data_IF_538964349366
#
_entry.id   IF_538964349366
#
_cell.length_a   1.000
_cell.length_b   1.000
_cell.length_c   1.000
_cell.angle_alpha   90.00
_cell.angle_beta   90.00
_cell.angle_gamma   90.00
#
_symmetry.space_group_name_H-M   'P 1'
#
loop_
_entity.id
_entity.type
_entity.pdbx_description
1 polymer ?
#
# COMPACT_ATOMS: atom_id res chain seq x y z
N UNK A 1 10.92 5.75 6.33
CA UNK A 1 11.22 6.11 7.24
C UNK A 1 11.48 7.56 7.73
N UNK A 2 10.55 7.82 9.00
CA UNK A 2 10.60 9.20 9.28
C UNK A 2 11.90 9.81 9.50
N UNK A 3 12.19 8.97 10.42
CA UNK A 3 14.05 10.14 10.69
C UNK A 3 14.81 10.63 9.69
N UNK A 4 14.93 9.46 8.61
CA UNK A 4 16.20 9.96 7.82
C UNK A 4 15.69 11.29 6.74
N UNK A 5 14.36 11.74 6.87
CA UNK A 5 14.06 13.06 6.01
C UNK A 5 15.01 14.40 7.25
N UNK A 6 14.90 13.64 8.54
CA UNK A 6 15.18 14.58 9.53
C UNK A 6 17.13 14.65 9.48
N UNK A 7 18.00 13.43 9.47
CA UNK A 7 18.86 13.09 9.03
C UNK A 7 19.45 13.86 7.82
N UNK A 8 18.90 13.52 6.98
CA UNK A 8 19.28 14.79 5.47
C UNK A 8 19.59 16.16 5.91
N UNK A 9 18.23 16.57 6.50
CA UNK A 9 18.56 17.90 6.93
C UNK A 9 19.55 18.38 7.39
N UNK A 10 19.78 17.88 8.89
CA UNK A 10 20.65 18.23 9.62
C UNK A 10 22.26 18.14 9.06
N UNK A 11 22.43 17.06 7.67
CA UNK A 11 23.54 16.75 7.38
C UNK A 11 23.85 17.70 6.00
N UNK A 12 22.86 19.03 5.76
CA UNK A 12 22.60 20.03 4.59
C UNK A 12 22.09 19.02 3.35
N UNK A 13 21.71 17.66 3.30
CA UNK A 13 21.67 16.99 2.38
C UNK A 13 20.18 16.90 2.23
N UNK A 14 20.22 16.39 0.08
CA UNK A 14 18.22 16.58 0.33
C UNK A 14 17.87 15.19 0.15
N UNK A 15 16.89 14.69 0.32
CA UNK A 15 15.54 13.46 0.73
C UNK A 15 14.74 13.35 0.07
N UNK A 16 14.89 12.54 -1.02
CA UNK A 16 13.96 11.74 -1.95
C UNK A 16 13.32 10.83 -0.88
N UNK A 17 11.73 10.52 -0.48
CA UNK A 17 11.26 9.32 -0.08
C UNK A 17 10.54 8.40 -1.20
N UNK A 18 10.88 7.22 -1.39
CA UNK A 18 9.97 6.30 -2.15
C UNK A 18 8.84 5.71 -0.81
N UNK A 19 7.71 5.87 -1.05
CA UNK A 19 6.60 5.23 -0.83
C UNK A 19 5.88 4.06 -1.81
N UNK A 20 5.85 3.06 -1.01
CA UNK A 20 5.81 1.75 -1.47
C UNK A 20 4.43 1.21 -1.32
N UNK A 21 2.94 1.98 -0.78
CA UNK A 21 1.98 1.61 -0.82
C UNK A 21 1.29 2.92 -2.35
N UNK A 22 0.35 2.43 -2.40
CA UNK A 22 -0.88 3.42 -3.29
C UNK A 22 -1.10 4.45 -2.89
N UNK A 23 -1.17 5.27 -4.13
CA UNK A 23 -1.52 6.69 -3.48
C UNK A 23 -3.11 7.08 -2.83
N UNK A 24 -3.65 6.38 -3.17
CA UNK A 24 -5.01 6.33 -2.01
C UNK A 24 -4.78 5.59 -0.89
N UNK A 25 -3.80 4.83 -0.64
CA UNK A 25 -3.59 3.96 1.07
C UNK A 25 -2.26 5.34 0.84
N UNK A 26 -1.85 6.06 0.73
CA UNK A 26 -1.05 7.32 1.38
C UNK A 26 -2.53 7.98 1.76
N UNK A 27 -2.82 8.53 1.16
CA UNK A 27 -4.25 9.49 1.44
C UNK A 27 -4.81 8.99 3.12
N UNK A 28 -5.43 7.37 2.95
CA UNK A 28 -5.95 7.06 4.24
C UNK A 28 -4.73 7.42 5.01
N UNK A 29 -3.31 7.14 5.23
CA UNK A 29 -2.86 6.88 6.15
C UNK A 29 -2.25 8.70 6.58
N UNK A 30 -2.26 9.69 5.41
CA UNK A 30 -1.93 11.34 5.59
C UNK A 30 -3.03 11.50 6.71
N UNK A 31 -4.53 11.34 6.94
CA UNK A 31 -5.73 11.60 7.19
C UNK A 31 -6.09 11.00 8.43
N UNK A 32 -4.87 10.01 9.20
CA UNK A 32 -5.23 9.64 10.45
C UNK A 32 -5.47 10.43 11.45
N UNK A 33 -4.53 11.41 11.52
CA UNK A 33 -4.56 12.12 12.43
C UNK A 33 -5.78 13.06 12.12
N UNK A 34 -6.90 13.00 11.23
CA UNK A 34 -7.83 13.81 11.43
C UNK A 34 -9.03 12.77 11.95
N UNK A 35 -8.95 11.60 11.28
CA UNK A 35 -9.71 10.83 12.33
C UNK A 35 -9.69 10.33 13.94
N UNK A 36 -8.60 11.01 14.42
CA UNK A 36 -8.15 10.84 15.49
C UNK A 36 -8.76 12.38 16.04
N UNK A 37 -9.01 13.59 15.79
CA UNK A 37 -9.67 14.47 16.01
C UNK A 37 -10.82 14.82 16.17
N UNK A 38 -11.02 13.60 15.07
CA UNK A 38 -13.02 14.00 15.05
C UNK A 38 -13.16 12.74 15.79
N UNK A 39 -12.68 12.14 16.66
CA UNK A 39 -13.15 10.46 17.46
C UNK A 39 -13.43 9.64 16.97
N UNK A 40 -13.37 9.36 15.70
CA UNK A 40 -13.37 8.46 14.91
C UNK A 40 -12.75 6.87 15.36
N UNK A 41 -11.12 7.62 15.19
CA UNK A 41 -10.37 6.45 16.26
C UNK A 41 -10.00 7.06 17.32
N UNK A 42 -9.71 6.06 18.35
CA UNK A 42 -10.09 4.11 18.44
C UNK A 42 -11.40 3.83 18.13
N UNK A 43 -11.51 2.51 17.67
CA UNK A 43 -13.01 2.62 17.90
C UNK A 43 -13.52 2.28 19.55
N UNK A 44 -15.07 2.44 19.73
CA UNK A 44 -14.84 1.90 21.02
C UNK A 44 -15.37 1.14 21.91
N UNK A 45 -15.30 -0.16 21.10
CA UNK A 45 -15.16 -1.41 21.05
C UNK A 45 -15.31 -2.16 20.13
N UNK A 46 -14.86 -3.66 20.19
CA UNK A 46 -14.84 -4.63 19.33
C UNK A 46 -16.04 -4.91 18.37
N UNK A 47 -17.06 -4.38 18.79
CA UNK A 47 -18.83 -4.37 18.16
C UNK A 47 -18.73 -3.81 17.24
N UNK A 48 -17.72 -2.25 17.05
CA UNK A 48 -17.87 -1.68 16.35
C UNK A 48 -17.28 -2.68 14.99
N UNK A 49 -16.23 -3.47 15.04
CA UNK A 49 -16.03 -4.35 13.87
C UNK A 49 -16.76 -5.55 13.20
N UNK A 50 -18.14 -5.26 13.72
CA UNK A 50 -19.22 -7.00 13.37
C UNK A 50 -20.38 -5.94 13.23
N UNK A 51 -20.68 -4.77 13.50
CA UNK A 51 -22.38 -3.83 13.85
C UNK A 51 -22.18 -3.57 12.84
N UNK A 52 -22.08 -2.84 11.51
CA UNK A 52 -21.80 -2.42 10.32
C UNK A 52 -20.64 -1.03 10.53
N UNK A 53 -20.54 -0.48 11.80
CA UNK A 53 -19.83 0.83 11.86
C UNK A 53 -19.02 0.86 11.21
N UNK A 54 -18.05 0.09 10.23
CA UNK A 54 -16.90 0.11 9.37
C UNK A 54 -17.61 0.40 7.86
N UNK A 55 -19.00 0.53 7.72
CA UNK A 55 -19.54 1.00 6.26
C UNK A 55 -19.85 2.24 6.50
N UNK A 56 -19.63 3.35 7.59
CA UNK A 56 -19.50 4.67 7.73
C UNK A 56 -18.53 5.11 6.58
N UNK A 57 -19.15 6.30 5.92
CA UNK A 57 -18.48 6.66 4.77
C UNK A 57 -18.08 7.70 5.39
N UNK A 58 -16.91 8.01 4.77
CA UNK A 58 -15.37 8.68 5.61
C UNK A 58 -15.55 9.78 4.37
N UNK A 59 -16.02 11.20 4.32
CA UNK A 59 -15.80 12.54 3.95
C UNK A 59 -14.67 13.21 3.79
N UNK A 60 -13.84 12.98 4.92
CA UNK A 60 -12.47 13.84 5.13
C UNK A 60 -11.12 13.59 4.73
N UNK A 61 -11.29 12.88 3.46
CA UNK A 61 -10.00 12.46 2.33
C UNK A 61 -10.31 13.09 1.23
N UNK A 62 -9.06 14.09 0.76
CA UNK A 62 -9.77 14.86 -0.55
C UNK A 62 -9.34 13.52 -1.74
N UNK A 63 -9.51 13.98 -2.74
CA UNK A 63 -9.50 13.22 -3.80
C UNK A 63 -9.82 11.95 -3.71
N UNK A 64 -9.94 11.15 -3.15
CA UNK A 64 -10.68 9.20 -2.46
C UNK A 64 -11.90 9.60 -3.45
N UNK A 65 -12.79 8.35 -3.95
CA UNK A 65 -14.43 7.98 -3.95
C UNK A 65 -15.11 8.84 -2.59
N UNK A 66 -15.96 8.98 -3.29
CA UNK A 66 -17.29 9.80 -2.28
C UNK A 66 -17.61 8.57 -1.33
N UNK A 67 -17.68 7.63 -1.81
CA UNK A 67 -18.46 6.50 -1.46
C UNK A 67 -17.16 5.74 -0.48
N UNK A 68 -16.15 5.86 -0.37
CA UNK A 68 -15.17 5.19 0.52
C UNK A 68 -15.57 5.58 1.95
N UNK A 69 -15.67 4.06 2.27
CA UNK A 69 -16.12 3.68 3.84
C UNK A 69 -14.79 3.50 4.85
N UNK A 70 -15.09 3.28 6.10
CA UNK A 70 -14.11 3.41 7.31
C UNK A 70 -13.29 1.66 7.28
N UNK A 71 -14.19 0.86 6.19
CA UNK A 71 -13.79 -0.36 6.42
C UNK A 71 -12.17 -0.22 4.83
N UNK A 72 -12.91 0.70 3.85
CA UNK A 72 -11.73 1.26 2.59
C UNK A 72 -10.52 1.51 2.96
N UNK A 73 -10.22 2.20 4.25
CA UNK A 73 -9.02 2.71 4.85
C UNK A 73 -8.13 1.50 4.94
N UNK A 74 -6.50 1.94 5.12
CA UNK A 74 -6.02 1.36 5.93
C UNK A 74 -6.07 0.48 7.02
N UNK A 75 -5.89 -0.84 7.28
CA UNK A 75 -6.39 -1.45 8.60
C UNK A 75 -6.08 -0.84 10.36
N UNK A 76 -5.35 -0.39 10.52
CA UNK A 76 -4.69 0.31 11.25
C UNK A 76 -5.75 1.19 12.15
N UNK A 77 -6.89 1.79 11.44
CA UNK A 77 -7.95 2.54 11.95
C UNK A 77 -8.65 1.42 12.35
N UNK A 78 -8.70 -0.45 12.59
CA UNK A 78 -9.37 -1.27 13.07
C UNK A 78 -8.84 -1.26 14.41
N UNK A 79 -8.69 -0.55 15.33
CA UNK A 79 -8.32 -0.61 16.22
C UNK A 79 -9.31 -0.09 18.17
N UNK A 80 -9.21 -0.38 18.96
CA UNK A 80 -9.95 -0.19 20.25
C UNK A 80 -8.91 0.54 21.13
N UNK A 81 -7.15 0.02 21.08
CA UNK A 81 -6.58 0.55 21.44
C UNK A 81 -6.20 1.81 21.47
N UNK A 82 -6.52 3.04 21.91
CA UNK A 82 -5.79 4.11 21.57
C UNK A 82 -4.32 4.52 21.57
N UNK A 83 -3.18 3.92 22.24
CA UNK A 83 -1.79 3.93 21.72
C UNK A 83 -1.59 3.20 20.68
N UNK A 84 -2.20 2.27 20.29
CA UNK A 84 -2.00 1.61 18.73
C UNK A 84 -0.47 1.98 17.71
N UNK A 85 0.46 1.48 17.98
CA UNK A 85 1.43 1.58 17.28
C UNK A 85 1.15 1.89 16.32
N UNK A 86 0.57 1.15 15.57
CA UNK A 86 0.92 1.11 14.08
C UNK A 86 -0.34 2.38 13.42
N UNK A 87 -0.98 3.00 14.35
CA UNK A 87 -1.73 4.16 13.73
C UNK A 87 -1.04 5.43 14.26
N UNK A 88 -0.35 5.34 15.35
CA UNK A 88 0.81 6.48 15.42
C UNK A 88 1.76 6.28 14.54
N UNK A 89 2.48 5.56 14.36
CA UNK A 89 3.56 5.20 13.41
C UNK A 89 3.39 6.08 12.26
N UNK A 90 1.84 5.75 11.65
CA UNK A 90 1.76 6.49 10.39
C UNK A 90 1.36 7.92 10.33
N UNK A 91 1.03 8.17 11.61
CA UNK A 91 1.11 9.77 11.48
C UNK A 91 1.90 10.43 11.87
N UNK A 92 3.16 9.35 12.41
CA UNK A 92 4.26 10.41 12.36
C UNK A 92 5.25 10.61 10.88
N UNK A 93 4.68 8.93 10.46
CA UNK A 93 5.78 8.79 8.98
C UNK A 93 5.14 10.11 8.19
N UNK A 94 3.50 10.53 7.95
CA UNK A 94 2.89 11.19 6.82
C UNK A 94 3.22 12.59 7.52
N UNK A 95 3.39 13.13 9.12
CA UNK A 95 3.80 14.46 9.18
C UNK A 95 5.35 14.81 8.99
N UNK A 96 5.97 13.96 8.33
CA UNK A 96 7.09 14.09 7.87
C UNK A 96 7.50 14.69 6.76
N UNK A 97 6.70 13.91 5.82
CA UNK A 97 6.74 13.89 4.22
C UNK A 97 6.57 15.20 3.64
N UNK A 98 6.06 16.32 3.88
CA UNK A 98 6.28 17.41 3.27
C UNK A 98 7.79 17.98 3.69
N UNK A 99 8.78 17.90 4.63
CA UNK A 99 9.95 18.13 4.50
C UNK A 99 10.73 17.38 3.85
N UNK A 100 10.01 16.48 3.08
CA UNK A 100 11.03 15.63 2.26
C UNK A 100 11.33 16.67 0.75
N UNK A 101 12.48 16.18 -0.27
CA UNK A 101 13.24 17.04 -1.13
C UNK A 101 11.97 16.62 -2.64
N UNK A 102 11.34 15.09 -2.21
CA UNK A 102 10.38 14.49 -3.37
C UNK A 102 9.97 13.66 -2.58
N UNK A 103 8.47 13.16 -3.33
CA UNK A 103 8.30 11.47 -3.10
C UNK A 103 7.90 11.26 -4.43
N UNK A 104 8.33 9.80 -4.35
CA UNK A 104 8.20 8.39 -4.93
C UNK A 104 7.20 7.56 -5.09
N UNK A 105 6.18 8.16 -6.16
CA UNK A 105 5.42 6.59 -5.80
C UNK A 105 5.42 5.44 -7.22
N UNK A 106 5.38 4.18 -6.61
CA UNK A 106 5.22 3.17 -7.64
C UNK A 106 4.00 3.10 -8.05
N UNK A 107 3.26 4.57 -8.82
CA UNK A 107 2.24 4.50 -9.98
C UNK A 107 2.15 4.85 -10.90
N UNK A 108 1.58 5.05 -12.10
CA UNK A 108 1.70 6.52 -13.04
C UNK A 108 0.51 7.19 -13.03
N UNK A 109 0.24 8.29 -13.62
CA UNK A 109 -0.04 9.66 -13.19
C UNK A 109 -1.72 9.38 -13.84
N UNK A 110 -1.91 8.26 -14.53
CA UNK A 110 -3.24 8.37 -14.99
C UNK A 110 -4.55 7.06 -14.16
N UNK A 111 -3.43 6.22 -13.65
CA UNK A 111 -4.32 5.35 -12.60
C UNK A 111 -4.52 5.75 -11.78
N UNK A 112 -4.18 7.04 -10.89
CA UNK A 112 -4.47 7.78 -9.59
C UNK A 112 -4.62 9.54 -9.83
N UNK A 113 -4.98 10.02 -10.74
CA UNK A 113 -5.10 11.35 -11.32
C UNK A 113 -6.03 12.21 -10.72
N UNK A 114 -7.38 11.95 -9.99
CA UNK A 114 -7.91 12.78 -9.25
C UNK A 114 -6.79 12.76 -7.89
N UNK A 115 -6.01 11.46 -7.28
CA UNK A 115 -5.29 11.75 -6.09
C UNK A 115 -4.19 12.80 -6.38
N UNK A 116 -3.43 12.86 -7.73
CA UNK A 116 -2.28 13.64 -7.94
C UNK A 116 -2.31 15.19 -7.56
N UNK A 117 -3.65 15.70 -7.95
CA UNK A 117 -4.37 16.89 -7.70
C UNK A 117 -3.90 17.00 -6.06
N UNK A 118 -4.52 16.37 -5.08
CA UNK A 118 -4.82 16.42 -4.02
C UNK A 118 -4.01 15.93 -3.57
N UNK A 119 -3.15 15.50 -3.58
CA UNK A 119 -1.61 14.92 -2.85
C UNK A 119 -0.16 16.25 -3.19
N UNK A 120 -0.26 16.52 -4.40
CA UNK A 120 0.58 17.77 -4.61
C UNK A 120 0.44 19.11 -3.68
N UNK A 121 -1.19 19.16 -3.02
CA UNK A 121 -1.62 20.26 -2.35
C UNK A 121 -0.72 19.87 -0.40
N UNK A 122 -0.21 19.19 -0.89
CA UNK A 122 -0.18 18.41 0.64
C UNK A 122 1.56 17.81 0.60
N UNK A 123 2.17 18.04 -0.11
CA UNK A 123 3.86 17.13 -0.57
C UNK A 123 4.30 18.13 -1.18
N UNK A 124 5.59 18.12 -1.31
CA UNK A 124 6.73 18.75 -2.45
C UNK A 124 7.02 17.52 -3.34
N UNK A 125 7.20 17.85 -4.58
CA UNK A 125 7.21 17.45 -6.01
C UNK A 125 7.13 15.57 -5.83
N UNK A 126 6.03 15.09 -6.48
CA UNK A 126 5.74 13.77 -6.84
C UNK A 126 6.07 13.31 -7.49
N UNK A 127 6.72 12.20 -7.94
CA UNK A 127 7.29 11.30 -9.17
C UNK A 127 6.93 10.36 -9.42
N UNK A 128 5.56 9.55 -10.14
CA UNK A 128 5.10 8.80 -10.63
C UNK A 128 5.87 8.22 -11.33
N UNK A 129 6.56 6.93 -10.98
CA UNK A 129 7.90 6.17 -11.65
C UNK A 129 7.73 4.29 -11.78
N UNK A 130 6.16 4.31 -11.72
CA UNK A 130 5.66 2.86 -11.75
C UNK A 130 4.67 2.59 -13.04
N UNK A 131 4.41 1.63 -13.16
CA UNK A 131 4.96 0.00 -12.73
C UNK A 131 6.29 -0.12 -12.75
N UNK A 132 6.98 -0.52 -11.78
CA UNK A 132 8.64 -0.74 -11.68
C UNK A 132 8.64 -2.14 -12.65
N UNK A 133 7.96 -2.98 -12.38
CA UNK A 133 8.62 -3.98 -12.29
C UNK A 133 8.30 -3.96 -14.36
N UNK A 134 7.10 -3.16 -14.68
CA UNK A 134 7.46 -2.66 -16.54
C UNK A 134 8.50 -2.17 -16.70
N UNK A 135 8.52 -0.66 -15.88
CA UNK A 135 10.01 -0.19 -16.02
C UNK A 135 11.19 -0.72 -16.85
N UNK A 136 11.36 -1.63 -15.14
CA UNK A 136 12.66 -2.78 -15.44
C UNK A 136 12.55 -3.49 -16.71
N UNK A 137 11.45 -4.15 -17.19
CA UNK A 137 11.66 -4.70 -18.09
C UNK A 137 11.14 -4.22 -19.85
N UNK A 138 11.14 -2.63 -19.44
CA UNK A 138 11.51 -2.33 -20.52
C UNK A 138 12.47 -1.21 -20.71
N UNK A 139 13.54 -1.61 -20.54
CA UNK A 139 14.47 -0.92 -20.02
C UNK A 139 15.23 0.00 -19.52
N UNK A 140 14.28 0.91 -18.29
CA UNK A 140 14.73 1.94 -17.25
C UNK A 140 16.11 1.99 -17.27
N UNK A 141 16.50 0.26 -16.80
CA UNK A 141 17.97 -0.25 -16.02
C UNK A 141 18.57 -0.72 -17.36
N UNK A 142 19.43 0.12 -17.66
CA UNK A 142 20.96 -0.53 -18.82
C UNK A 142 21.20 -1.69 -18.55
N UNK A 143 21.46 -2.01 -19.56
CA UNK A 143 22.12 -3.70 -19.40
C UNK A 143 23.81 -3.76 -18.87
N UNK A 144 24.29 -2.65 -18.73
CA UNK A 144 25.33 -2.33 -18.08
C UNK A 144 25.31 -2.02 -16.68
N UNK A 145 24.19 -1.82 -16.36
CA UNK A 145 24.36 -0.71 -15.16
C UNK A 145 24.37 -2.07 -14.05
N UNK A 146 25.28 -1.81 -12.83
CA UNK A 146 25.57 -2.36 -11.76
C UNK A 146 24.66 -3.26 -11.27
N UNK A 147 23.45 -2.51 -11.37
CA UNK A 147 22.14 -3.45 -10.69
C UNK A 147 21.51 -3.79 -11.80
N UNK A 148 21.68 -4.22 -13.04
CA UNK A 148 21.03 -5.02 -13.90
C UNK A 148 20.54 -6.33 -13.68
N UNK A 149 21.49 -7.01 -12.74
CA UNK A 149 21.56 -8.34 -12.42
C UNK A 149 20.07 -8.71 -10.88
N UNK A 150 19.97 -6.72 -10.73
CA UNK A 150 19.33 -7.30 -9.66
C UNK A 150 17.41 -7.46 -9.70
N UNK A 151 17.00 -9.25 -9.78
CA UNK A 151 15.40 -9.53 -9.40
C UNK A 151 14.67 -8.36 -8.59
N UNK A 152 13.55 -8.83 -8.27
CA UNK A 152 12.43 -8.25 -7.68
C UNK A 152 12.10 -9.32 -6.75
N UNK A 153 12.96 -10.47 -6.71
CA UNK A 153 12.46 -11.48 -5.71
C UNK A 153 12.99 -11.98 -4.78
N UNK A 154 12.93 -12.53 -3.53
CA UNK A 154 13.28 -12.21 -2.42
C UNK A 154 13.95 -13.79 -2.14
N UNK A 155 13.06 -14.85 -3.35
CA UNK A 155 13.49 -16.46 -3.15
C UNK A 155 14.11 -16.60 -4.04
N UNK A 156 14.86 -17.94 -4.63
CA UNK A 156 14.82 -18.28 -6.23
C UNK A 156 13.61 -18.88 -6.47
N UNK A 157 13.55 -18.09 -7.65
CA UNK A 157 12.18 -18.42 -8.98
C UNK A 157 12.43 -20.04 -8.98
N UNK A 158 10.96 -20.22 -9.19
CA UNK A 158 10.68 -21.99 -9.39
C UNK A 158 10.43 -22.29 -10.50
N UNK A 159 10.35 -22.90 -11.62
CA UNK A 159 10.32 -23.10 -13.02
C UNK A 159 9.33 -23.96 -13.32
N UNK A 160 8.68 -24.98 -12.03
CA UNK A 160 7.94 -26.02 -11.96
C UNK A 160 6.77 -25.46 -12.43
N UNK A 161 5.88 -24.35 -11.43
CA UNK A 161 5.03 -23.65 -11.99
C UNK A 161 4.56 -23.37 -13.54
N UNK A 162 5.41 -23.00 -13.66
CA UNK A 162 5.69 -22.36 -15.14
C UNK A 162 5.38 -23.41 -16.43
N UNK A 163 6.28 -24.15 -16.56
CA UNK A 163 5.84 -25.83 -16.98
C UNK A 163 4.83 -26.01 -17.20
N UNK A 164 4.17 -26.12 -15.66
CA UNK A 164 2.87 -26.78 -16.04
C UNK A 164 1.47 -25.82 -15.96
N UNK A 165 1.92 -24.15 -16.41
CA UNK A 165 1.16 -23.56 -17.22
C UNK A 165 0.94 -23.72 -18.31
N UNK A 166 2.56 -23.73 -18.91
CA UNK A 166 2.28 -23.83 -20.11
C UNK A 166 1.59 -25.28 -21.10
N UNK A 167 1.49 -26.51 -20.58
CA UNK A 167 0.01 -27.24 -20.29
C UNK A 167 -1.30 -27.17 -20.24
N UNK A 168 -1.43 -25.53 -20.14
CA UNK A 168 -3.53 -24.89 -20.05
C UNK A 168 -3.62 -24.35 -20.86
N UNK A 169 -4.91 -24.17 -21.41
CA UNK A 169 -5.41 -23.40 -22.18
C UNK A 169 -5.74 -21.73 -21.58
N UNK A 170 -5.42 -21.17 -22.43
CA UNK A 170 -5.30 -19.50 -21.92
C UNK A 170 -6.13 -18.99 -21.05
N UNK A 171 -6.16 -18.40 -20.14
CA UNK A 171 -7.08 -17.60 -19.59
C UNK A 171 -8.01 -18.74 -18.92
N UNK A 172 -7.51 -19.80 -18.34
CA UNK A 172 -8.26 -20.90 -17.68
C UNK A 172 -7.81 -21.07 -16.26
N UNK A 173 -7.19 -20.58 -15.80
CA UNK A 173 -6.07 -21.15 -14.54
C UNK A 173 -6.34 -19.69 -13.72
N UNK A 174 -6.25 -20.09 -12.50
CA UNK A 174 -6.94 -19.24 -11.41
C UNK A 174 -5.49 -19.39 -10.49
N UNK A 175 -4.44 -17.95 -10.02
CA UNK A 175 -3.66 -17.74 -9.73
C UNK A 175 -3.59 -17.58 -8.20
N UNK A 176 -3.33 -18.17 -7.09
CA UNK A 176 -3.78 -17.79 -5.61
C UNK A 176 -2.40 -17.74 -5.55
N UNK A 177 -2.08 -16.43 -4.61
CA UNK A 177 -1.20 -16.34 -3.52
C UNK A 177 -1.31 -15.19 -2.50
N UNK A 178 -0.89 -15.00 -1.35
CA UNK A 178 -1.18 -14.13 -0.48
C UNK A 178 -0.23 -13.76 0.34
N UNK A 179 1.06 -14.02 -0.06
CA UNK A 179 2.79 -13.12 0.48
C UNK A 179 2.71 -14.06 1.14
N UNK A 180 4.01 -13.81 1.73
CA UNK A 180 4.31 -14.66 3.00
C UNK A 180 4.69 -13.76 4.29
N UNK A 181 3.94 -12.62 4.74
CA UNK A 181 3.57 -12.04 5.84
C UNK A 181 2.42 -12.34 6.72
N UNK A 182 1.33 -12.26 6.02
CA UNK A 182 0.39 -12.89 6.16
C UNK A 182 -0.08 -14.45 6.48
N UNK A 183 -0.73 -14.59 7.94
CA UNK A 183 -0.80 -15.82 8.57
C UNK A 183 -2.10 -16.49 8.15
N UNK A 184 -2.76 -17.29 7.64
CA UNK A 184 -3.65 -18.03 7.81
C UNK A 184 -4.50 -19.12 8.75
N UNK A 185 -5.50 -18.98 9.40
CA UNK A 185 -5.90 -20.07 10.25
C UNK A 185 -5.96 -21.39 9.23
N UNK A 186 -6.07 -22.61 9.61
CA UNK A 186 -6.35 -23.45 9.04
C UNK A 186 -7.80 -23.96 8.70
N UNK A 187 -9.00 -23.07 8.98
CA UNK A 187 -9.91 -23.25 8.69
C UNK A 187 -10.06 -22.21 7.53
N UNK A 188 -9.82 -21.08 7.79
CA UNK A 188 -9.54 -20.69 6.60
C UNK A 188 -8.87 -21.29 4.97
N UNK A 189 -7.92 -22.42 5.42
CA UNK A 189 -7.04 -22.50 4.82
C UNK A 189 -8.02 -23.70 3.78
N UNK A 190 -8.65 -24.73 4.72
CA UNK A 190 -9.62 -25.54 4.53
C UNK A 190 -10.54 -24.98 3.27
N UNK A 191 -10.94 -23.80 4.07
CA UNK A 191 -12.51 -23.54 3.12
C UNK A 191 -11.95 -22.74 1.51
N UNK A 192 -10.33 -22.36 1.43
CA UNK A 192 -10.12 -21.81 0.27
C UNK A 192 -9.22 -23.19 -0.86
N UNK A 193 -8.88 -24.21 0.02
CA UNK A 193 -9.13 -25.85 -0.38
C UNK A 193 -9.90 -25.81 -1.79
N UNK A 194 -11.49 -26.58 -0.26
CA UNK A 194 -12.22 -27.05 -1.00
C UNK A 194 -13.10 -26.04 -2.03
N UNK A 195 -12.83 -24.73 -2.12
CA UNK A 195 -13.67 -23.57 -2.77
C UNK A 195 -12.46 -23.57 -3.85
N UNK A 196 -11.62 -24.15 -4.07
CA UNK A 196 -10.59 -24.37 -5.53
C UNK A 196 -10.87 -25.79 -5.72
N UNK A 197 -11.06 -26.68 -5.56
CA UNK A 197 -11.31 -27.76 -5.79
C UNK A 197 -12.62 -28.13 -6.30
N UNK A 198 -13.67 -27.13 -5.85
CA UNK A 198 -15.08 -27.48 -6.30
C UNK A 198 -15.48 -26.09 -7.25
N UNK A 199 -14.80 -25.39 -7.71
CA UNK A 199 -14.76 -24.48 -8.37
C UNK A 199 -14.49 -24.52 -10.28
N UNK A 200 -14.53 -26.18 -10.70
CA UNK A 200 -14.11 -26.76 -11.82
C UNK A 200 -12.75 -26.78 -12.39
#
# INVERSE_FOLDING_TARGET
MPFVIRAARDLGLRCATLWTASACGFMGYYHYKLLFDHAIFPLKSEEELRNGHLETTVDLVPGVPKDLRLRDLPSFVRSTARDDVMFHYFIDVTATMPAASAVILNTFDELDAPLMGAMAALLPPIYTVGPLHLAVQNGAVPADSPVAGLGSNLWKEQEEPLRWLDGRPPRSVVYVNFGSITVMSGEHLLEFAWGLANSG
#
